data_IF_969968753338
#
_entry.id   IF_969968753338
#
_cell.length_a   1.000
_cell.length_b   1.000
_cell.length_c   1.000
_cell.angle_alpha   90.00
_cell.angle_beta   90.00
_cell.angle_gamma   90.00
#
_symmetry.space_group_name_H-M   'P 1'
#
loop_
_entity.id
_entity.type
_entity.pdbx_description
1 polymer ?
#
# COMPACT_ATOMS: atom_id res chain seq x y z
N UNK A 1 9.38 24.73 -11.27
CA UNK A 1 8.59 25.75 -12.59
C UNK A 1 10.33 26.43 -13.02
N UNK A 2 9.98 26.45 -14.45
CA UNK A 2 10.86 26.94 -15.14
C UNK A 2 11.17 28.50 -14.72
N UNK A 3 12.77 29.06 -14.03
CA UNK A 3 12.30 30.56 -13.83
C UNK A 3 12.88 31.60 -15.54
N UNK A 4 13.22 30.90 -16.37
CA UNK A 4 13.91 31.40 -17.80
C UNK A 4 14.67 31.67 -17.78
N UNK A 5 15.87 31.24 -16.90
CA UNK A 5 17.24 31.73 -17.18
C UNK A 5 17.93 30.08 -17.33
N UNK A 6 19.03 30.39 -18.53
CA UNK A 6 20.21 29.72 -18.64
C UNK A 6 21.24 29.52 -17.96
N UNK A 7 21.45 28.34 -17.02
CA UNK A 7 22.65 28.01 -15.98
C UNK A 7 23.43 27.23 -16.37
N UNK A 8 24.97 26.99 -16.52
CA UNK A 8 25.64 26.18 -16.32
C UNK A 8 25.44 24.71 -15.35
N UNK A 9 25.14 23.51 -16.16
CA UNK A 9 25.01 22.53 -15.20
C UNK A 9 26.00 21.45 -15.26
N UNK A 10 26.76 21.53 -16.25
CA UNK A 10 28.19 21.02 -16.25
C UNK A 10 28.96 22.14 -17.13
N UNK A 11 30.50 21.87 -17.47
CA UNK A 11 31.69 22.44 -18.23
C UNK A 11 31.44 22.20 -19.47
N UNK A 12 30.18 21.46 -19.88
CA UNK A 12 30.26 20.90 -21.21
C UNK A 12 28.75 21.32 -21.59
N UNK A 13 28.12 21.35 -20.58
CA UNK A 13 26.46 21.39 -20.96
C UNK A 13 25.46 22.65 -19.85
N UNK A 14 24.86 23.30 -20.57
CA UNK A 14 23.60 24.10 -19.80
C UNK A 14 22.58 23.97 -20.05
N UNK A 15 21.47 23.90 -18.88
CA UNK A 15 20.55 23.32 -18.66
C UNK A 15 19.32 25.00 -18.08
N UNK A 16 18.20 24.95 -18.45
CA UNK A 16 17.39 25.74 -18.01
C UNK A 16 16.94 25.33 -16.33
N UNK A 17 17.29 26.88 -15.65
CA UNK A 17 16.80 27.03 -14.20
C UNK A 17 15.71 26.71 -13.94
N UNK A 18 15.21 26.11 -12.97
CA UNK A 18 14.35 25.97 -12.27
C UNK A 18 13.93 26.00 -10.89
N UNK A 19 13.02 26.23 -10.17
CA UNK A 19 12.62 26.14 -9.17
C UNK A 19 11.84 25.18 -8.60
N UNK A 20 12.75 24.24 -7.92
CA UNK A 20 12.67 22.86 -7.51
C UNK A 20 12.91 22.15 -6.43
N UNK A 21 12.87 21.64 -5.84
CA UNK A 21 13.99 20.51 -4.97
C UNK A 21 15.64 20.18 -5.30
N UNK A 22 16.24 21.18 -4.99
CA UNK A 22 17.53 21.23 -5.00
C UNK A 22 18.67 20.05 -4.39
N UNK A 23 19.78 19.29 -4.97
CA UNK A 23 19.66 19.35 -6.76
C UNK A 23 18.76 18.35 -7.13
N UNK A 24 18.41 19.22 -8.59
CA UNK A 24 17.50 18.03 -9.21
C UNK A 24 17.82 16.53 -8.86
N UNK A 25 17.04 15.42 -9.17
CA UNK A 25 17.09 14.16 -9.43
C UNK A 25 17.56 13.95 -10.66
N UNK A 26 18.54 13.42 -11.30
CA UNK A 26 19.34 13.28 -12.92
C UNK A 26 18.37 11.53 -12.58
N UNK A 27 17.89 11.51 -14.07
CA UNK A 27 17.06 10.20 -14.48
C UNK A 27 18.18 9.38 -14.75
N UNK A 28 18.98 8.82 -14.39
CA UNK A 28 20.37 7.51 -14.60
C UNK A 28 19.65 6.46 -15.01
N UNK A 29 19.98 6.21 -16.35
CA UNK A 29 19.69 4.37 -16.28
C UNK A 29 20.40 3.52 -15.42
N UNK A 30 19.01 2.87 -14.64
CA UNK A 30 19.16 1.75 -13.75
C UNK A 30 20.55 0.69 -13.72
N UNK A 31 21.42 0.76 -12.68
CA UNK A 31 22.50 0.26 -12.53
C UNK A 31 22.04 -1.31 -13.11
N UNK A 32 23.22 -1.96 -13.94
CA UNK A 32 22.91 -3.06 -14.33
C UNK A 32 24.67 -3.92 -13.95
N UNK A 33 25.05 -4.58 -13.11
CA UNK A 33 23.57 -5.73 -12.77
C UNK A 33 22.95 -5.10 -11.52
N UNK A 34 21.53 -5.24 -11.13
CA UNK A 34 20.46 -4.47 -9.89
C UNK A 34 20.97 -4.95 -8.75
N UNK A 35 21.21 -3.77 -8.15
CA UNK A 35 22.09 -3.51 -6.32
C UNK A 35 21.85 -4.41 -5.66
N UNK A 36 19.98 -4.91 -5.87
CA UNK A 36 19.71 -5.94 -4.85
C UNK A 36 19.37 -7.47 -5.62
N UNK A 37 20.43 -7.75 -6.07
CA UNK A 37 20.57 -9.23 -6.82
C UNK A 37 19.82 -10.38 -6.03
N UNK A 38 20.52 -10.35 -4.41
CA UNK A 38 19.71 -10.93 -3.57
C UNK A 38 18.44 -10.82 -2.81
N UNK A 39 17.44 -10.12 -3.55
CA UNK A 39 16.23 -10.20 -3.17
C UNK A 39 15.56 -11.59 -3.80
N UNK A 40 15.82 -12.04 -4.62
CA UNK A 40 15.94 -13.13 -5.45
C UNK A 40 15.81 -14.31 -4.38
N UNK A 41 16.46 -14.08 -3.02
CA UNK A 41 16.64 -15.69 -2.31
C UNK A 41 15.34 -14.63 -0.85
N UNK A 42 14.55 -13.53 -1.12
CA UNK A 42 13.70 -12.65 0.26
C UNK A 42 12.47 -14.17 0.05
N UNK A 43 11.79 -14.65 1.19
CA UNK A 43 10.91 -15.63 1.20
C UNK A 43 9.74 -14.63 1.72
N UNK A 44 8.24 -15.09 0.82
CA UNK A 44 7.15 -14.02 1.33
C UNK A 44 6.00 -15.42 1.81
N UNK A 45 5.76 -15.21 3.56
CA UNK A 45 4.26 -15.92 4.23
C UNK A 45 3.14 -14.90 3.61
N UNK A 46 2.40 -16.16 2.79
CA UNK A 46 1.50 -15.65 2.81
C UNK A 46 0.31 -16.03 3.60
N UNK A 47 -0.94 -15.34 3.94
CA UNK A 47 -1.59 -15.86 5.14
C UNK A 47 -2.81 -15.77 4.21
N UNK A 48 -3.62 -16.59 3.97
CA UNK A 48 -5.05 -16.66 2.84
C UNK A 48 -5.83 -17.18 3.70
N UNK A 49 -7.18 -16.46 4.11
CA UNK A 49 -8.33 -16.70 4.60
C UNK A 49 -9.67 -16.92 3.67
N UNK A 50 -10.10 -17.52 3.43
CA UNK A 50 -11.18 -17.58 2.50
C UNK A 50 -12.95 -17.66 3.50
N UNK A 51 -14.01 -17.44 3.12
CA UNK A 51 -15.15 -17.72 3.64
C UNK A 51 -16.31 -17.76 2.42
N UNK A 52 -17.45 -18.85 2.22
CA UNK A 52 -18.29 -18.61 2.04
C UNK A 52 -19.62 -18.48 2.56
N UNK A 53 -20.16 -17.20 3.20
CA UNK A 53 -21.22 -16.75 4.05
C UNK A 53 -22.36 -17.56 4.06
N UNK A 54 -22.54 -17.86 2.45
CA UNK A 54 -23.86 -18.49 2.31
C UNK A 54 -24.43 -20.11 2.97
N UNK A 55 -22.69 -20.62 3.26
CA UNK A 55 -22.70 -21.68 3.79
C UNK A 55 -22.44 -22.00 4.79
N UNK A 56 -22.37 -20.90 5.22
CA UNK A 56 -21.17 -21.24 6.72
C UNK A 56 -19.82 -21.85 6.71
N UNK A 57 -19.13 -21.61 5.37
CA UNK A 57 -17.78 -22.66 5.63
C UNK A 57 -17.16 -21.40 5.18
N UNK A 58 -15.88 -21.77 6.07
CA UNK A 58 -14.68 -20.90 5.97
C UNK A 58 -13.38 -22.05 6.59
N UNK A 59 -12.31 -20.89 5.51
CA UNK A 59 -10.86 -22.45 5.38
C UNK A 59 -10.23 -21.07 5.18
N UNK A 60 -8.49 -21.72 5.61
CA UNK A 60 -7.72 -21.08 5.54
C UNK A 60 -6.16 -21.69 4.71
N UNK A 61 -5.18 -21.90 4.00
CA UNK A 61 -4.36 -22.01 3.68
C UNK A 61 -3.33 -22.46 4.50
N UNK A 62 -2.95 -22.05 5.64
CA UNK A 62 -2.26 -22.68 6.45
C UNK A 62 -2.77 -23.53 7.57
N UNK A 63 -3.29 -25.19 7.07
CA UNK A 63 -3.59 -26.12 7.74
C UNK A 63 -3.30 -26.13 9.29
N UNK A 64 -4.64 -26.72 10.21
CA UNK A 64 -4.39 -26.20 11.33
C UNK A 64 -3.31 -27.07 12.26
N UNK A 65 -3.20 -28.64 11.68
CA UNK A 65 -2.21 -29.23 11.89
C UNK A 65 -0.57 -28.97 11.90
N UNK A 66 -0.16 -27.96 11.18
CA UNK A 66 1.11 -27.19 10.48
C UNK A 66 1.64 -26.88 11.95
N UNK A 67 2.79 -27.29 12.13
CA UNK A 67 3.69 -26.69 13.05
C UNK A 67 4.47 -25.93 13.02
N UNK A 68 4.99 -24.67 14.15
CA UNK A 68 5.73 -23.62 14.16
C UNK A 68 7.12 -24.17 13.24
N UNK A 69 7.46 -25.69 13.84
CA UNK A 69 8.63 -26.05 13.15
C UNK A 69 9.06 -26.24 11.80
N UNK A 70 7.93 -27.00 10.70
CA UNK A 70 7.38 -27.16 9.46
C UNK A 70 7.61 -25.15 8.92
N UNK A 71 6.63 -24.05 9.73
CA UNK A 71 6.64 -22.74 9.40
C UNK A 71 7.99 -22.08 9.01
N UNK A 72 8.99 -22.57 9.52
CA UNK A 72 10.35 -22.28 9.26
C UNK A 72 11.52 -22.69 8.71
N UNK A 73 10.79 -23.40 7.91
CA UNK A 73 12.04 -24.35 6.82
C UNK A 73 10.74 -24.74 6.05
N UNK A 74 9.84 -24.67 5.54
CA UNK A 74 9.21 -25.05 4.51
C UNK A 74 9.13 -24.11 3.35
N UNK A 75 9.65 -24.13 2.15
CA UNK A 75 9.26 -23.59 0.77
C UNK A 75 8.10 -24.36 -0.23
N UNK A 76 7.87 -23.54 -0.70
CA UNK A 76 6.64 -23.93 -1.54
C UNK A 76 7.41 -24.56 -2.73
N UNK A 77 7.13 -25.88 -2.99
CA UNK A 77 7.27 -26.83 -4.16
C UNK A 77 6.21 -27.26 -5.34
N UNK A 78 5.93 -26.93 -6.38
CA UNK A 78 4.65 -27.58 -6.64
C UNK A 78 4.45 -29.28 -6.64
N UNK A 79 5.56 -29.81 -6.63
CA UNK A 79 5.42 -31.24 -6.98
C UNK A 79 6.06 -31.76 -5.06
N UNK A 80 7.14 -31.05 -4.85
CA UNK A 80 7.31 -31.92 -2.98
C UNK A 80 6.45 -31.67 -2.59
N UNK A 81 5.98 -30.06 -1.92
CA UNK A 81 5.05 -29.06 -0.98
C UNK A 81 4.45 -27.86 -1.31
N UNK A 82 3.16 -28.77 -1.63
CA UNK A 82 2.20 -27.59 -2.61
C UNK A 82 1.48 -26.92 -1.46
N UNK A 83 1.32 -27.67 0.02
CA UNK A 83 0.63 -26.57 0.73
C UNK A 83 1.71 -25.65 1.69
N UNK A 84 2.87 -25.75 1.23
CA UNK A 84 3.45 -24.27 1.97
C UNK A 84 3.39 -23.47 1.66
N UNK A 85 3.11 -22.35 2.60
CA UNK A 85 2.96 -21.12 2.62
C UNK A 85 3.70 -19.64 2.36
N UNK A 86 5.44 -20.43 2.53
CA UNK A 86 5.83 -19.85 2.53
C UNK A 86 6.98 -19.86 0.97
N UNK A 87 7.09 -18.90 0.16
CA UNK A 87 7.84 -18.76 -1.09
C UNK A 87 8.87 -17.98 -1.54
N UNK A 88 9.87 -18.52 -2.23
CA UNK A 88 11.43 -17.52 -2.29
C UNK A 88 10.43 -16.63 -3.89
N UNK A 89 10.84 -15.20 -3.72
CA UNK A 89 10.91 -14.26 -4.96
C UNK A 89 11.20 -14.93 -6.47
N UNK A 90 12.66 -15.72 -6.28
CA UNK A 90 13.77 -16.10 -7.58
C UNK A 90 12.42 -17.49 -8.11
N UNK A 91 11.55 -18.36 -7.07
CA UNK A 91 10.53 -19.40 -7.33
C UNK A 91 9.48 -18.92 -8.00
N UNK A 92 8.92 -18.01 -7.32
CA UNK A 92 7.76 -17.17 -8.01
C UNK A 92 7.87 -16.36 -9.67
N UNK A 93 8.83 -16.19 -9.86
CA UNK A 93 9.66 -15.33 -11.20
C UNK A 93 9.64 -16.66 -12.14
N UNK A 94 10.87 -17.35 -11.93
CA UNK A 94 11.06 -18.42 -12.27
C UNK A 94 9.34 -19.16 -13.15
N UNK A 95 8.53 -19.44 -11.79
CA UNK A 95 7.49 -20.45 -12.26
C UNK A 95 6.36 -19.17 -13.52
N UNK A 96 7.02 -18.19 -13.43
CA UNK A 96 6.26 -17.20 -14.17
C UNK A 96 6.94 -17.11 -15.61
N UNK A 97 7.86 -17.84 -16.06
CA UNK A 97 8.89 -18.07 -16.78
C UNK A 97 9.48 -16.57 -17.12
N UNK A 98 10.16 -15.55 -16.25
CA UNK A 98 10.69 -14.99 -16.42
C UNK A 98 11.99 -14.77 -15.54
N UNK A 99 13.09 -14.12 -16.01
CA UNK A 99 14.21 -13.61 -15.21
C UNK A 99 14.48 -12.52 -14.38
N UNK A 100 14.73 -12.89 -12.51
CA UNK A 100 14.68 -12.03 -11.80
C UNK A 100 15.93 -11.26 -11.90
N UNK A 101 16.97 -11.05 -12.60
CA UNK A 101 18.18 -10.50 -12.66
C UNK A 101 17.54 -9.23 -13.98
N UNK A 102 17.02 -9.62 -14.80
CA UNK A 102 16.73 -9.05 -15.90
C UNK A 102 15.22 -8.10 -16.14
N UNK A 103 14.48 -8.23 -14.76
CA UNK A 103 13.48 -7.77 -14.55
C UNK A 103 14.05 -6.13 -13.44
N UNK A 104 13.98 -5.23 -14.12
CA UNK A 104 13.98 -3.52 -14.35
C UNK A 104 13.01 -3.13 -13.45
N UNK A 105 12.33 -4.28 -12.43
CA UNK A 105 11.12 -3.55 -11.93
C UNK A 105 9.59 -4.20 -12.54
N UNK A 106 8.36 -4.70 -12.45
CA UNK A 106 7.85 -5.10 -12.53
C UNK A 106 6.72 -5.63 -11.28
N UNK A 107 4.92 -5.52 -12.20
CA UNK A 107 4.01 -6.56 -11.24
C UNK A 107 4.10 -7.39 -11.47
N UNK A 108 4.60 -8.66 -9.97
CA UNK A 108 4.21 -9.63 -10.70
C UNK A 108 2.54 -10.62 -9.74
N UNK A 109 2.10 -11.29 -10.47
CA UNK A 109 0.78 -11.65 -9.82
C UNK A 109 0.95 -13.06 -9.17
N UNK A 110 0.08 -13.11 -7.81
CA UNK A 110 -0.03 -14.50 -6.96
C UNK A 110 -1.43 -14.29 -7.27
N UNK A 111 -2.12 -15.69 -7.87
CA UNK A 111 -3.32 -16.18 -7.66
C UNK A 111 -3.60 -17.47 -7.26
N UNK A 112 -4.33 -16.89 -6.29
CA UNK A 112 -4.69 -18.52 -5.00
C UNK A 112 -5.93 -18.88 -5.40
N UNK A 113 -6.78 -19.69 -6.16
CA UNK A 113 -7.60 -20.39 -6.35
C UNK A 113 -8.24 -21.44 -5.17
N UNK A 114 -9.47 -20.97 -5.11
CA UNK A 114 -10.41 -21.91 -4.29
C UNK A 114 -11.63 -23.01 -5.13
N UNK A 115 -11.21 -23.72 -5.65
CA UNK A 115 -12.33 -25.13 -6.05
C UNK A 115 -12.51 -25.59 -4.91
N UNK A 116 -13.24 -25.68 -4.14
CA UNK A 116 -14.04 -26.15 -3.73
C UNK A 116 -15.47 -26.47 -3.37
N UNK A 117 -15.83 -28.33 -4.28
CA UNK A 117 -16.57 -28.90 -4.25
C UNK A 117 -16.99 -28.82 -2.24
N UNK A 118 -18.02 -27.82 -2.22
CA UNK A 118 -18.68 -28.28 -0.39
C UNK A 118 -19.65 -29.24 -0.22
N UNK A 119 -19.93 -30.25 -0.72
CA UNK A 119 -20.39 -31.35 -0.94
C UNK A 119 -19.41 -32.48 -0.42
N UNK A 120 -17.97 -32.48 -0.90
CA UNK A 120 -16.60 -32.81 -0.45
C UNK A 120 -16.53 -32.63 1.08
N UNK A 121 -15.75 -33.68 1.66
CA UNK A 121 -15.12 -33.50 2.54
C UNK A 121 -14.16 -32.14 2.80
N UNK A 122 -14.12 -31.12 3.55
CA UNK A 122 -13.24 -29.86 3.76
C UNK A 122 -11.99 -30.14 3.40
N UNK A 123 -11.28 -31.03 3.64
CA UNK A 123 -10.26 -32.00 3.80
C UNK A 123 -8.91 -31.39 1.74
N UNK A 124 -10.48 -31.55 1.21
CA UNK A 124 -10.10 -31.25 -0.60
C UNK A 124 -10.37 -29.72 -0.95
N UNK A 125 -10.54 -29.22 0.10
CA UNK A 125 -10.74 -27.93 -0.18
C UNK A 125 -9.52 -26.93 0.02
N UNK A 126 -8.25 -27.20 -0.70
CA UNK A 126 -7.00 -27.04 -0.42
C UNK A 126 -6.65 -25.47 -1.88
N UNK A 127 -5.97 -24.83 -1.70
CA UNK A 127 -5.62 -23.31 -2.84
C UNK A 127 -4.61 -24.11 -3.74
N UNK A 128 -4.73 -23.61 -5.12
CA UNK A 128 -3.79 -23.64 -6.13
C UNK A 128 -3.68 -22.48 -6.26
N UNK A 129 -2.26 -22.25 -6.22
CA UNK A 129 -1.35 -21.45 -6.77
C UNK A 129 -0.67 -21.03 -7.97
N UNK A 130 -0.62 -19.92 -8.52
CA UNK A 130 -0.32 -19.61 -9.71
C UNK A 130 0.44 -18.61 -10.56
N UNK A 131 1.19 -18.01 -11.19
CA UNK A 131 2.58 -16.94 -10.93
C UNK A 131 2.55 -16.29 -12.37
N UNK A 132 2.01 -15.29 -12.29
CA UNK A 132 1.95 -14.63 -13.68
C UNK A 132 2.52 -13.20 -13.81
N UNK A 133 3.43 -12.58 -14.73
CA UNK A 133 3.94 -10.98 -15.04
C UNK A 133 2.18 -10.38 -15.35
N UNK A 134 2.28 -9.38 -14.43
CA UNK A 134 0.66 -8.40 -14.75
C UNK A 134 0.90 -7.10 -16.05
N UNK A 135 1.96 -6.79 -16.04
CA UNK A 135 2.73 -5.68 -16.51
C UNK A 135 3.15 -6.39 -18.23
N UNK A 136 2.74 -5.52 -18.94
CA UNK A 136 2.99 -5.35 -20.30
C UNK A 136 4.17 -5.34 -20.76
N UNK A 137 4.80 -6.59 -20.86
CA UNK A 137 5.96 -7.04 -21.58
C UNK A 137 5.65 -6.76 -23.07
N UNK A 138 5.73 -5.59 -23.55
CA UNK A 138 5.62 -5.22 -24.81
C UNK A 138 7.07 -4.85 -26.03
N UNK A 139 7.54 -5.76 -26.24
CA UNK A 139 8.89 -5.36 -27.08
C UNK A 139 8.98 -4.40 -27.87
N UNK A 140 8.41 -4.09 -28.49
CA UNK A 140 7.19 -2.85 -29.59
C UNK A 140 7.09 -1.68 -29.08
N UNK A 141 6.78 -1.59 -27.60
CA UNK A 141 5.89 -0.41 -27.02
C UNK A 141 6.63 -0.54 -25.77
N UNK A 142 7.90 0.03 -25.96
CA UNK A 142 8.52 -0.02 -24.22
C UNK A 142 9.08 1.28 -24.01
N UNK A 143 8.11 2.45 -23.69
CA UNK A 143 7.92 3.56 -23.32
C UNK A 143 8.10 2.84 -21.93
N UNK A 144 7.61 2.57 -21.15
CA UNK A 144 7.85 2.09 -19.85
C UNK A 144 7.90 0.49 -19.62
N UNK A 145 9.50 0.03 -19.30
CA UNK A 145 10.34 -1.07 -18.84
C UNK A 145 9.71 -1.96 -18.09
N UNK A 146 9.40 -1.11 -16.83
CA UNK A 146 8.92 -1.59 -15.68
C UNK A 146 8.48 -0.52 -14.99
N UNK A 147 8.23 -1.01 -13.68
CA UNK A 147 7.62 -0.23 -12.32
C UNK A 147 8.69 0.83 -11.29
N UNK A 148 8.46 1.82 -11.58
CA UNK A 148 9.31 2.76 -10.38
C UNK A 148 8.25 3.55 -9.56
N UNK A 149 8.74 4.10 -8.35
CA UNK A 149 7.68 5.16 -7.82
C UNK A 149 8.96 6.11 -6.62
N UNK A 150 9.00 7.40 -6.62
CA UNK A 150 9.70 8.02 -5.91
C UNK A 150 8.73 8.30 -4.58
N UNK A 151 9.28 8.33 -3.39
CA UNK A 151 8.10 8.20 -2.06
C UNK A 151 7.82 9.85 -1.41
N UNK A 152 8.91 10.52 -2.01
CA UNK A 152 8.62 12.46 -1.99
C UNK A 152 7.49 12.49 -2.60
N UNK A 153 7.57 13.06 -3.54
CA UNK A 153 6.42 13.23 -5.19
C UNK A 153 5.36 12.48 -4.38
N UNK A 154 5.40 11.59 -4.26
CA UNK A 154 3.64 10.46 -4.14
C UNK A 154 3.01 11.06 -2.91
N UNK A 155 4.01 11.21 -1.41
CA UNK A 155 3.68 11.59 -0.78
C UNK A 155 3.37 12.99 -0.60
N UNK A 156 3.75 14.09 -1.32
CA UNK A 156 3.07 15.43 -1.28
C UNK A 156 1.88 15.44 -2.26
N UNK A 157 1.86 14.76 -3.20
CA UNK A 157 0.24 14.78 -3.78
C UNK A 157 -0.76 13.69 -3.46
N UNK A 158 -0.33 12.88 -2.02
CA UNK A 158 -1.38 12.57 -1.31
C UNK A 158 -1.64 13.36 -0.11
N UNK A 159 -1.05 14.18 0.33
CA UNK A 159 -1.12 15.27 1.27
C UNK A 159 -1.59 16.42 0.52
N UNK A 160 -1.53 16.60 -0.56
CA UNK A 160 -2.26 17.61 -1.16
C UNK A 160 -3.28 17.18 -1.20
N UNK A 161 -4.00 16.11 -1.60
CA UNK A 161 -5.39 15.76 -1.59
C UNK A 161 -6.13 15.52 -0.87
N UNK A 162 -5.29 15.15 0.73
CA UNK A 162 -6.20 14.78 2.08
C UNK A 162 -6.18 16.31 2.77
N UNK A 163 -5.41 16.99 2.51
CA UNK A 163 -5.33 18.68 2.66
C UNK A 163 -6.69 19.17 2.63
N UNK A 164 -7.79 18.35 0.84
CA UNK A 164 -8.58 19.18 0.13
C UNK A 164 -10.02 18.22 0.72
N UNK A 165 -9.51 17.39 1.14
CA UNK A 165 -10.89 16.81 1.83
C UNK A 165 -11.39 17.33 3.13
N UNK A 166 -10.47 18.15 3.96
CA UNK A 166 -10.61 18.59 4.70
C UNK A 166 -11.18 20.03 4.98
N UNK A 167 -11.50 20.72 3.24
CA UNK A 167 -12.32 21.98 3.07
C UNK A 167 -13.70 21.51 3.42
N UNK A 168 -14.14 19.66 2.43
CA UNK A 168 -15.42 19.67 2.21
C UNK A 168 -16.01 20.07 3.72
N UNK A 169 -15.44 19.17 4.73
CA UNK A 169 -16.30 19.44 5.51
C UNK A 169 -16.37 21.12 6.42
N UNK A 170 -16.06 21.67 6.27
CA UNK A 170 -15.92 22.87 6.20
C UNK A 170 -17.02 23.83 5.62
N UNK A 171 -17.30 23.61 4.34
CA UNK A 171 -18.56 23.60 3.36
C UNK A 171 -19.33 23.42 3.64
N UNK A 172 -19.68 21.68 3.61
CA UNK A 172 -20.62 21.47 4.44
C UNK A 172 -21.08 21.48 5.67
N UNK A 173 -20.50 22.17 6.48
CA UNK A 173 -20.68 23.12 7.86
C UNK A 173 -21.74 24.28 7.93
N UNK A 174 -20.80 25.01 7.10
CA UNK A 174 -21.37 26.31 6.38
C UNK A 174 -22.27 26.17 5.76
N UNK A 175 -22.70 25.49 5.14
CA UNK A 175 -24.23 24.92 4.01
C UNK A 175 -25.41 24.38 5.09
N UNK A 176 -25.18 23.34 5.96
CA UNK A 176 -25.85 23.01 7.15
C UNK A 176 -26.13 23.99 8.01
N UNK A 177 -25.48 24.98 8.65
CA UNK A 177 -25.67 25.79 9.05
C UNK A 177 -26.25 27.33 8.49
N UNK A 178 -26.08 27.55 7.52
CA UNK A 178 -27.01 28.69 6.75
C UNK A 178 -28.29 28.57 5.79
N UNK A 179 -28.35 26.85 5.21
CA UNK A 179 -29.11 26.85 4.15
C UNK A 179 -30.22 25.90 4.55
N UNK A 180 -30.22 25.35 5.82
CA UNK A 180 -31.14 23.97 6.08
C UNK A 180 -32.24 24.80 7.14
N UNK A 181 -33.32 23.94 6.67
CA UNK A 181 -34.63 24.71 7.45
C UNK A 181 -34.34 24.24 9.23
N UNK A 182 -33.72 23.15 9.12
CA UNK A 182 -33.34 22.66 10.58
C UNK A 182 -32.40 22.61 11.21
N UNK A 183 -31.55 24.06 10.51
CA UNK A 183 -30.06 24.36 10.83
C UNK A 183 -30.02 24.57 12.96
N UNK A 184 -30.68 24.93 13.49
CA UNK A 184 -31.32 25.13 14.88
C UNK A 184 -30.64 24.24 15.47
N UNK A 185 -31.36 23.10 15.02
CA UNK A 185 -31.19 21.59 15.87
C UNK A 185 -29.92 21.28 15.68
N UNK A 186 -29.04 21.76 14.46
CA UNK A 186 -28.05 20.95 14.21
C UNK A 186 -27.08 22.06 15.09
N UNK A 187 -26.93 23.36 15.13
CA UNK A 187 -26.35 24.51 16.24
C UNK A 187 -26.66 23.82 17.75
N UNK A 188 -27.54 23.49 18.18
CA UNK A 188 -27.67 22.83 19.42
C UNK A 188 -26.84 21.19 19.74
N UNK A 189 -26.61 20.22 18.82
CA UNK A 189 -26.17 19.19 18.91
C UNK A 189 -24.31 19.61 19.24
N UNK A 190 -24.15 20.71 17.59
CA UNK A 190 -22.90 20.83 17.48
C UNK A 190 -22.02 21.52 19.02
N UNK A 191 -22.83 22.72 19.24
CA UNK A 191 -21.90 23.56 19.76
C UNK A 191 -22.33 23.62 21.19
N UNK A 192 -22.12 23.35 22.19
CA UNK A 192 -22.60 23.42 24.07
C UNK A 192 -21.92 24.89 24.10
N UNK A 193 -22.24 25.87 25.05
CA UNK A 193 -21.89 26.84 25.31
C UNK A 193 -21.71 26.98 26.97
N UNK A 194 -19.87 27.39 27.57
CA UNK A 194 -19.79 27.48 28.25
C UNK A 194 -19.86 28.33 29.09
N UNK A 195 -20.41 29.20 29.85
CA UNK A 195 -20.04 30.47 30.89
C UNK A 195 -18.86 29.82 31.75
N UNK A 196 -17.90 31.13 31.73
CA UNK A 196 -16.79 31.70 32.42
C UNK A 196 -16.81 31.70 33.62
N UNK A 197 -17.75 31.81 34.08
CA UNK A 197 -18.34 32.37 35.79
C UNK A 197 -18.40 30.91 36.35
N UNK A 198 -18.34 29.71 36.10
CA UNK A 198 -18.19 28.66 36.38
C UNK A 198 -16.75 27.79 36.85
N UNK A 199 -15.24 28.56 35.71
CA UNK A 199 -14.15 28.44 36.13
C UNK A 199 -13.54 29.29 37.06
N UNK A 200 -13.88 29.94 37.38
CA UNK A 200 -13.17 30.78 38.30
C UNK A 200 -13.62 30.36 40.52
N UNK A 201 -14.78 29.76 39.94
CA UNK A 201 -15.13 29.14 41.46
C UNK A 201 -14.73 27.42 41.72
N UNK A 202 -13.85 27.13 40.95
CA UNK A 202 -13.31 25.98 40.94
C UNK A 202 -11.56 26.22 41.51
N UNK A 203 -10.88 26.93 40.49
CA UNK A 203 -9.53 27.71 41.18
C UNK A 203 -9.35 28.39 42.18
N UNK A 204 -10.74 28.85 42.94
CA UNK A 204 -10.31 29.31 44.36
C UNK A 204 -10.37 29.02 45.47
N UNK A 205 -10.58 27.26 45.50
CA UNK A 205 -11.09 26.25 46.35
C UNK A 205 -9.82 25.01 46.31
N UNK A 206 -8.35 25.85 46.19
CA UNK A 206 -7.23 25.33 46.89
C UNK A 206 -6.30 26.11 47.78
N UNK A 207 -7.05 26.46 49.39
CA UNK A 207 -5.85 27.04 49.95
C UNK A 207 -6.74 27.40 51.31
N UNK A 208 -6.93 26.64 52.45
CA UNK A 208 -7.17 27.11 53.93
C UNK A 208 -7.69 25.89 54.49
N UNK A 209 -7.89 24.99 54.49
CA UNK A 209 -8.24 24.13 55.49
C UNK A 209 -7.01 24.37 57.10
N UNK A 210 -7.40 24.90 57.95
CA UNK A 210 -7.25 25.43 59.40
C UNK A 210 -7.87 24.29 59.88
#
# INVERSE_FOLDING_TARGET
VQTGKCVNFSDSARTCEVFAWCPVETDSEPPNPAVLANAENFTVLIKNSIQYPKFSFGRRNILPDVNTSYLRNCIFDRKRDPHCPIFRLGDIVSEANEDFQSMAGGVMGIHIRWDCDLDMPESWCVPKYTFRRLDNKDPDNNVAPGYNFSVVPTLLNIGAGLALLGLVNVVCDWVVLTFMKKSNLYKEQKYSYVDDYALVSTSHQFHLFL
#
